data_IF_957062679469
#
_entry.id   IF_957062679469
#
_cell.length_a   1.000
_cell.length_b   1.000
_cell.length_c   1.000
_cell.angle_alpha   90.00
_cell.angle_beta   90.00
_cell.angle_gamma   90.00
#
_symmetry.space_group_name_H-M   'P 1'
#
loop_
_entity.id
_entity.type
_entity.pdbx_description
1 polymer ?
#
# COMPACT_ATOMS: atom_id res chain seq x y z
N UNK A 1 -5.27 -9.83 9.71
CA UNK A 1 -4.93 -10.43 8.53
C UNK A 1 -4.10 -11.38 8.04
N UNK A 2 -3.87 -12.95 8.58
CA UNK A 2 -3.47 -13.94 8.40
C UNK A 2 -2.49 -14.06 7.36
N UNK A 3 -1.34 -14.24 7.11
CA UNK A 3 -0.63 -14.18 5.99
C UNK A 3 -0.60 -15.77 5.29
N UNK A 4 -1.08 -16.33 3.69
CA UNK A 4 -1.75 -17.43 3.73
C UNK A 4 -0.43 -18.06 3.63
N UNK A 5 -0.80 -19.42 4.00
CA UNK A 5 0.68 -20.50 3.95
C UNK A 5 0.34 -20.49 2.30
N UNK A 6 1.53 -20.72 1.63
CA UNK A 6 1.18 -21.28 0.12
C UNK A 6 1.94 -22.33 0.70
N UNK A 7 1.00 -23.65 -0.02
CA UNK A 7 1.73 -24.92 -0.04
C UNK A 7 3.06 -25.12 -1.16
N UNK A 8 4.36 -25.07 -0.28
CA UNK A 8 5.68 -25.43 -0.81
C UNK A 8 5.80 -25.74 -2.20
N UNK A 9 4.73 -27.40 -2.23
CA UNK A 9 5.03 -28.21 -3.18
C UNK A 9 3.89 -28.50 -4.05
N UNK A 10 4.45 -28.47 -5.50
CA UNK A 10 3.98 -28.59 -6.63
C UNK A 10 4.05 -29.80 -7.37
N UNK A 11 3.10 -30.42 -8.21
CA UNK A 11 3.55 -31.93 -9.07
C UNK A 11 3.10 -31.16 -10.34
N UNK A 12 4.63 -30.99 -11.13
CA UNK A 12 4.16 -30.81 -12.45
C UNK A 12 4.96 -32.25 -13.15
N UNK A 13 3.59 -32.61 -14.54
CA UNK A 13 4.05 -33.88 -15.16
C UNK A 13 4.40 -33.12 -16.46
N UNK A 14 5.08 -33.83 -16.86
CA UNK A 14 5.16 -33.85 -18.52
C UNK A 14 4.59 -35.03 -19.24
N UNK A 15 4.37 -34.79 -20.63
CA UNK A 15 3.71 -35.52 -21.34
C UNK A 15 4.63 -36.19 -22.39
N UNK A 16 5.34 -37.08 -21.74
CA UNK A 16 5.87 -38.33 -22.85
C UNK A 16 6.11 -39.47 -22.20
N UNK A 17 6.62 -40.46 -23.23
CA UNK A 17 6.25 -42.03 -22.64
C UNK A 17 6.96 -42.44 -21.81
N UNK A 18 6.27 -42.90 -20.79
CA UNK A 18 7.10 -42.60 -19.17
C UNK A 18 6.52 -41.68 -18.05
N UNK A 19 5.58 -41.57 -17.47
CA UNK A 19 5.06 -40.87 -16.30
C UNK A 19 5.94 -40.79 -15.45
N UNK A 20 6.67 -39.09 -15.62
CA UNK A 20 7.87 -39.28 -14.40
C UNK A 20 6.83 -38.15 -13.82
N UNK A 21 6.62 -37.53 -12.85
CA UNK A 21 5.93 -36.77 -12.02
C UNK A 21 7.53 -36.20 -11.25
N UNK A 22 7.34 -34.66 -11.79
CA UNK A 22 8.69 -34.20 -10.80
C UNK A 22 7.99 -33.41 -9.77
N UNK A 23 8.52 -33.43 -8.45
CA UNK A 23 8.18 -33.24 -7.15
C UNK A 23 9.08 -31.74 -7.31
N UNK A 24 8.79 -30.45 -7.38
CA UNK A 24 8.90 -29.26 -7.26
C UNK A 24 8.83 -28.31 -6.15
N UNK A 25 9.73 -28.53 -5.40
CA UNK A 25 10.00 -27.23 -3.91
C UNK A 25 10.37 -26.12 -4.26
N UNK A 26 9.38 -24.93 -4.18
CA UNK A 26 9.40 -23.91 -4.38
C UNK A 26 10.46 -22.88 -3.43
N UNK A 27 10.73 -23.14 -2.43
CA UNK A 27 11.64 -23.02 -1.58
C UNK A 27 13.03 -22.71 -1.56
N UNK A 28 13.36 -23.95 -2.60
CA UNK A 28 14.51 -24.24 -3.69
C UNK A 28 14.82 -23.51 -4.71
N UNK A 29 13.54 -23.56 -5.65
CA UNK A 29 13.75 -22.76 -6.95
C UNK A 29 13.93 -20.95 -6.64
N UNK A 30 13.14 -20.72 -5.94
CA UNK A 30 13.26 -19.17 -5.36
C UNK A 30 13.81 -19.07 -4.03
N UNK A 31 15.27 -18.81 -4.04
CA UNK A 31 15.28 -18.30 -2.57
C UNK A 31 15.93 -17.19 -2.64
N UNK A 32 15.52 -16.12 -3.74
CA UNK A 32 15.68 -14.55 -3.66
C UNK A 32 14.52 -14.32 -3.64
N UNK A 33 13.62 -14.75 -3.21
CA UNK A 33 12.22 -14.16 -2.64
C UNK A 33 11.92 -14.44 -0.94
N UNK A 34 11.98 -13.34 -0.15
CA UNK A 34 11.56 -12.98 1.29
C UNK A 34 10.71 -13.51 1.47
N UNK A 35 10.47 -14.61 2.40
CA UNK A 35 9.62 -15.56 2.84
C UNK A 35 8.67 -14.78 4.07
N UNK A 36 9.05 -13.76 4.46
CA UNK A 36 8.27 -12.53 4.86
C UNK A 36 8.67 -11.26 4.61
N UNK A 37 7.69 -10.13 4.60
CA UNK A 37 8.10 -8.89 4.10
C UNK A 37 9.04 -8.40 4.79
N UNK A 38 10.08 -7.53 4.28
CA UNK A 38 11.41 -6.96 4.93
C UNK A 38 10.83 -5.22 5.69
N UNK A 39 9.33 -5.10 5.08
CA UNK A 39 8.98 -4.05 5.17
C UNK A 39 8.57 -3.73 7.11
N UNK A 40 8.71 -2.89 7.33
CA UNK A 40 7.85 -2.51 8.58
C UNK A 40 6.56 -1.39 8.35
N UNK A 41 5.59 -1.93 9.58
CA UNK A 41 4.76 -0.83 9.18
C UNK A 41 5.27 0.20 9.90
N UNK A 42 5.03 1.19 9.36
CA UNK A 42 4.74 2.93 9.49
C UNK A 42 3.96 2.80 11.05
N UNK A 43 4.81 3.89 12.11
CA UNK A 43 4.17 4.13 13.17
C UNK A 43 3.51 5.19 12.90
N UNK A 44 1.82 5.14 13.12
CA UNK A 44 0.87 6.23 12.97
C UNK A 44 1.34 7.24 13.98
N UNK A 45 1.37 8.37 13.54
CA UNK A 45 1.32 9.33 14.49
C UNK A 45 0.30 10.12 14.40
N UNK A 46 -0.20 11.04 15.61
CA UNK A 46 -1.03 12.15 16.06
C UNK A 46 -0.84 13.06 14.76
N UNK A 47 -2.52 13.00 14.35
CA UNK A 47 -2.49 14.11 13.28
C UNK A 47 -3.88 14.79 13.99
N UNK A 48 -4.31 15.83 13.33
CA UNK A 48 -5.03 17.05 13.80
C UNK A 48 -6.27 16.53 13.04
N UNK A 49 -7.59 16.64 13.98
CA UNK A 49 -8.67 16.12 13.73
C UNK A 49 -9.75 16.97 12.92
N UNK A 50 -10.48 16.74 12.53
CA UNK A 50 -11.24 17.04 10.94
C UNK A 50 -12.15 17.76 11.93
N UNK A 51 -12.15 18.93 11.96
CA UNK A 51 -12.60 20.32 12.18
C UNK A 51 -13.72 20.38 11.33
N UNK A 52 -15.17 21.08 11.64
CA UNK A 52 -15.90 21.80 11.05
C UNK A 52 -15.41 22.92 9.74
N UNK A 53 -14.64 23.51 10.71
CA UNK A 53 -14.37 24.99 10.47
C UNK A 53 -13.33 24.43 8.81
N UNK A 54 -12.56 23.33 9.04
CA UNK A 54 -11.78 22.65 8.15
C UNK A 54 -12.78 22.24 7.04
N UNK A 55 -13.76 21.48 7.11
CA UNK A 55 -14.77 21.25 6.23
C UNK A 55 -15.34 22.04 5.31
N UNK A 56 -15.60 22.83 5.98
CA UNK A 56 -16.00 24.72 5.82
C UNK A 56 -14.87 24.83 4.58
N UNK A 57 -13.87 25.03 4.99
CA UNK A 57 -13.05 25.76 4.45
C UNK A 57 -12.60 24.67 2.91
N UNK A 58 -12.05 23.40 2.90
CA UNK A 58 -12.48 22.47 1.72
C UNK A 58 -13.64 22.54 0.96
N UNK A 59 -14.72 22.41 1.49
CA UNK A 59 -15.90 23.28 0.18
C UNK A 59 -16.04 24.12 -0.71
N UNK A 60 -15.04 25.27 -0.30
CA UNK A 60 -15.02 26.66 -0.46
C UNK A 60 -14.31 26.03 -1.80
N UNK A 61 -12.95 25.91 -1.26
CA UNK A 61 -11.77 25.89 -1.99
C UNK A 61 -12.01 24.53 -3.15
N UNK A 62 -12.67 23.48 -3.36
CA UNK A 62 -13.06 22.62 -4.14
C UNK A 62 -14.55 22.89 -5.36
N UNK A 63 -15.12 23.41 -4.46
CA UNK A 63 -16.39 23.64 -4.87
C UNK A 63 -17.56 22.74 -5.01
N UNK A 64 -17.44 21.96 -3.74
CA UNK A 64 -18.39 20.66 -3.57
C UNK A 64 -18.88 20.81 -2.15
N UNK A 65 -19.89 20.43 -2.15
CA UNK A 65 -20.43 20.09 -0.75
C UNK A 65 -20.76 18.54 -0.31
N UNK A 66 -20.04 18.27 0.47
CA UNK A 66 -19.48 16.63 1.17
C UNK A 66 -19.66 16.99 2.83
N UNK A 67 -19.86 17.89 3.59
CA UNK A 67 -20.56 17.88 5.14
C UNK A 67 -21.41 16.50 5.67
N UNK A 68 -21.12 15.43 4.66
CA UNK A 68 -22.31 14.21 5.42
C UNK A 68 -21.22 13.64 6.19
N UNK A 69 -21.82 12.85 6.93
CA UNK A 69 -21.51 11.42 7.59
C UNK A 69 -19.90 10.78 7.02
N UNK A 70 -20.48 10.04 6.07
CA UNK A 70 -19.49 9.64 5.01
C UNK A 70 -18.46 10.39 4.82
N UNK A 71 -18.97 11.27 4.21
CA UNK A 71 -17.82 11.90 3.59
C UNK A 71 -16.52 13.08 4.48
N UNK A 72 -17.14 12.85 5.96
CA UNK A 72 -16.01 13.57 6.32
C UNK A 72 -15.39 11.75 7.18
N UNK A 73 -15.64 10.87 7.45
CA UNK A 73 -15.57 9.88 7.48
C UNK A 73 -14.01 9.60 6.45
N UNK A 74 -14.39 9.44 5.39
CA UNK A 74 -13.61 9.34 4.30
C UNK A 74 -12.56 10.44 4.21
N UNK A 75 -12.72 11.35 4.99
CA UNK A 75 -11.72 12.55 4.56
C UNK A 75 -10.76 12.12 5.69
N UNK A 76 -11.39 11.56 7.38
CA UNK A 76 -10.26 11.55 8.33
C UNK A 76 -9.42 10.21 8.09
N UNK A 77 -10.02 9.36 7.05
CA UNK A 77 -9.39 8.02 6.54
C UNK A 77 -8.33 8.31 5.68
N UNK A 78 -8.43 9.04 4.54
CA UNK A 78 -6.89 9.81 3.42
C UNK A 78 -6.51 10.37 4.48
N UNK A 79 -6.66 11.04 5.37
CA UNK A 79 -6.03 12.27 6.06
C UNK A 79 -4.98 10.87 6.49
N UNK A 80 -5.71 10.27 7.79
CA UNK A 80 -4.74 9.21 8.32
C UNK A 80 -3.95 8.41 7.68
N UNK A 81 -4.27 7.98 6.12
CA UNK A 81 -3.25 7.08 5.07
C UNK A 81 -2.09 8.17 4.60
N UNK A 82 -2.19 9.62 4.09
CA UNK A 82 -1.13 10.14 3.48
C UNK A 82 -0.25 10.38 4.55
N UNK A 83 -0.86 11.11 5.80
CA UNK A 83 -0.21 11.06 6.69
C UNK A 83 1.08 10.17 7.21
N UNK A 84 1.04 8.94 6.83
CA UNK A 84 2.32 7.87 6.54
C UNK A 84 3.62 7.96 5.72
N UNK A 85 3.41 9.65 5.16
CA UNK A 85 4.38 9.67 4.22
C UNK A 85 5.55 10.25 4.85
N UNK A 86 5.01 10.93 6.35
CA UNK A 86 5.69 12.12 7.03
C UNK A 86 6.85 11.31 7.32
N UNK A 87 6.86 9.72 7.54
CA UNK A 87 7.67 9.05 7.66
C UNK A 87 8.95 8.71 7.03
N UNK A 88 8.63 9.03 5.86
CA UNK A 88 9.67 9.30 4.97
C UNK A 88 10.55 10.41 5.61
N UNK A 89 11.97 10.08 5.23
CA UNK A 89 12.96 11.08 5.18
C UNK A 89 13.06 11.33 3.25
N UNK A 90 13.23 12.97 3.52
CA UNK A 90 13.38 13.88 2.59
C UNK A 90 14.47 14.56 2.52
N UNK A 91 15.43 14.68 3.12
CA UNK A 91 16.23 15.13 3.45
C UNK A 91 17.27 15.31 2.49
N UNK A 92 18.01 16.31 1.69
CA UNK A 92 18.50 16.39 0.72
C UNK A 92 17.85 15.98 -0.57
N UNK A 93 16.45 15.79 -0.72
CA UNK A 93 15.64 15.35 -1.90
C UNK A 93 15.08 16.89 -2.83
N UNK A 94 15.37 16.68 -3.99
CA UNK A 94 14.67 18.19 -4.33
C UNK A 94 13.64 17.53 -4.95
N UNK A 95 12.40 18.14 -4.56
CA UNK A 95 11.02 17.81 -5.22
C UNK A 95 11.06 17.82 -6.73
N UNK A 96 10.55 16.74 -7.23
CA UNK A 96 10.09 16.28 -8.79
C UNK A 96 9.03 17.43 -9.48
N UNK A 97 9.23 18.64 -9.43
CA UNK A 97 8.25 19.67 -9.81
C UNK A 97 8.77 19.69 -11.72
N UNK A 98 8.00 19.38 -12.54
CA UNK A 98 8.14 20.04 -13.99
C UNK A 98 7.06 20.72 -14.21
N UNK A 99 7.34 22.05 -14.30
CA UNK A 99 6.75 23.14 -15.01
C UNK A 99 6.06 22.70 -16.58
N UNK A 100 5.03 21.84 -16.26
CA UNK A 100 4.21 21.92 -17.72
C UNK A 100 3.82 23.35 -18.21
N UNK A 101 4.41 23.22 -19.66
CA UNK A 101 4.17 24.54 -20.26
C UNK A 101 5.36 25.87 -20.94
N UNK A 102 5.54 25.98 -21.79
CA UNK A 102 6.05 27.06 -22.19
C UNK A 102 4.80 28.51 -22.76
#
# INVERSE_FOLDING_TARGET
>A
MTPLKLHSNFLVSFEGTGTSALFFNWSVIIPEVPQSPSWQPVEVREFPEVTMEMIDHLERLALVDFRNQEGIERLADAIQFANQLHAVDTEGVEPMDSVLED
#
